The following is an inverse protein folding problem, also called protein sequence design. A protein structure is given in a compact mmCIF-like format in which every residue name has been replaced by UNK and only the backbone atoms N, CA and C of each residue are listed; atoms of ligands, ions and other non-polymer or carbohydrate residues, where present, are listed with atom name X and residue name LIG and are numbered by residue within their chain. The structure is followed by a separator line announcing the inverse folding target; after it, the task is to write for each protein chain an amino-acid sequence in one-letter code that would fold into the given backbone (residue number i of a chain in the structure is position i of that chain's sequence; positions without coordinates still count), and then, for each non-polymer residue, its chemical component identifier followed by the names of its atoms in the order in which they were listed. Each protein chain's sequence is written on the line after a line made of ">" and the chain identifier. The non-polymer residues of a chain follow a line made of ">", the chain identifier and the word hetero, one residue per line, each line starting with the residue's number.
data_IF_844613948283
#
_entry.id   IF_844613948283
#
_cell.length_a   1.000
_cell.length_b   1.000
_cell.length_c   1.000
_cell.angle_alpha   90.00
_cell.angle_beta   90.00
_cell.angle_gamma   90.00
#
_symmetry.space_group_name_H-M   'P 1'
#
loop_
_entity.id
_entity.type
_entity.pdbx_description
1 polymer ?
#
# COMPACT_ATOMS: atom_id res chain seq x y z
N UNK A 1 19.77 -5.39 -6.66
CA UNK A 1 18.47 -5.85 -6.97
C UNK A 1 17.87 -4.66 -6.78
N UNK A 2 16.21 -5.35 -7.13
CA UNK A 2 15.22 -4.54 -7.98
C UNK A 2 14.33 -4.98 -6.52
N UNK A 3 13.56 -4.24 -5.47
CA UNK A 3 12.83 -4.58 -4.10
C UNK A 3 11.40 -4.15 -4.53
N UNK A 4 10.62 -4.63 -4.49
CA UNK A 4 9.10 -4.35 -4.02
C UNK A 4 8.93 -5.04 -2.90
N UNK A 5 8.11 -3.69 -1.82
CA UNK A 5 7.73 -3.59 -0.71
C UNK A 5 6.13 -3.55 -1.17
N UNK A 6 5.17 -4.32 0.09
CA UNK A 6 3.91 -3.90 -0.44
C UNK A 6 3.14 -4.02 1.21
N UNK A 7 2.25 -2.98 1.35
CA UNK A 7 1.87 -2.96 3.04
C UNK A 7 0.41 -2.51 2.65
N UNK A 8 -0.44 -2.82 3.98
CA UNK A 8 -2.14 -2.67 4.17
C UNK A 8 -2.01 -1.19 4.01
N UNK A 9 -1.13 -0.18 5.16
CA UNK A 9 -1.05 0.37 5.64
C UNK A 9 -0.64 1.85 4.67
N UNK A 10 -0.68 2.83 5.33
CA UNK A 10 -0.35 4.02 4.66
C UNK A 10 1.10 4.22 5.57
N UNK A 11 1.99 4.57 4.54
CA UNK A 11 3.77 5.03 5.15
C UNK A 11 3.85 5.02 6.71
N UNK A 12 2.79 6.23 6.78
CA UNK A 12 2.81 7.31 8.14
C UNK A 12 1.51 6.31 9.21
N UNK A 13 1.54 6.41 10.46
CA UNK A 13 0.55 6.23 10.83
C UNK A 13 0.17 4.65 11.50
N UNK A 14 1.05 4.02 11.32
CA UNK A 14 0.89 2.52 11.77
C UNK A 14 2.86 2.07 12.00
N UNK A 15 2.96 0.92 12.65
CA UNK A 15 4.31 0.72 13.12
C UNK A 15 4.99 0.09 11.61
N UNK A 16 3.94 -0.67 10.81
CA UNK A 16 4.30 -1.43 9.79
C UNK A 16 4.48 -0.72 8.61
N UNK A 17 3.62 0.75 8.63
CA UNK A 17 3.81 1.38 7.88
C UNK A 17 5.29 2.28 7.99
N UNK A 18 5.48 2.24 9.22
CA UNK A 18 6.83 3.25 9.80
C UNK A 18 7.94 2.28 9.32
N UNK A 19 7.58 0.94 9.50
CA UNK A 19 8.43 -0.17 9.38
C UNK A 19 8.47 -0.19 7.57
N UNK A 20 7.67 -0.42 7.01
CA UNK A 20 7.97 -0.53 5.74
C UNK A 20 8.63 0.68 4.95
N UNK A 21 8.41 1.67 5.02
CA UNK A 21 9.25 3.23 5.06
C UNK A 21 10.43 3.28 5.41
N UNK A 22 11.04 2.72 6.62
CA UNK A 22 12.23 2.32 6.99
C UNK A 22 13.14 1.44 6.51
N UNK A 23 12.60 0.58 5.96
CA UNK A 23 13.45 -0.70 5.18
C UNK A 23 13.07 -0.07 3.32
N UNK A 24 12.38 0.26 2.90
CA UNK A 24 12.30 1.14 1.78
C UNK A 24 13.54 1.97 1.81
N UNK A 25 13.61 3.08 2.92
CA UNK A 25 15.28 4.09 2.59
C UNK A 25 16.21 3.34 3.14
N UNK A 26 16.30 2.45 3.90
CA UNK A 26 17.78 1.36 4.64
C UNK A 26 18.04 0.93 3.04
N UNK A 27 16.92 0.07 2.17
CA UNK A 27 17.69 -0.78 1.44
C UNK A 27 17.93 0.14 -0.14
N UNK A 28 17.22 0.98 -0.08
CA UNK A 28 17.78 2.42 -1.05
C UNK A 28 19.19 2.90 -0.66
N UNK A 29 19.41 3.16 0.39
CA UNK A 29 21.07 3.49 1.13
C UNK A 29 21.85 2.38 0.47
N UNK A 30 21.49 1.56 0.44
CA UNK A 30 22.48 -0.03 0.22
C UNK A 30 22.50 -0.14 -1.39
N UNK A 31 21.73 0.83 -1.96
CA UNK A 31 22.35 0.32 -3.71
C UNK A 31 21.31 -0.17 -4.31
N UNK A 32 20.01 -0.47 -3.55
CA UNK A 32 19.13 -1.49 -4.39
C UNK A 32 18.00 -0.76 -4.75
N UNK A 33 17.76 -0.81 -6.07
CA UNK A 33 16.28 -0.09 -6.21
C UNK A 33 15.02 -0.63 -5.45
N UNK A 34 14.44 0.22 -5.20
CA UNK A 34 12.93 -0.44 -4.39
C UNK A 34 11.75 0.64 -4.77
N UNK A 35 10.99 -0.39 -4.71
CA UNK A 35 9.50 0.30 -4.92
C UNK A 35 8.57 -0.07 -3.98
N UNK A 36 7.54 0.79 -3.91
CA UNK A 36 6.10 0.88 -2.26
C UNK A 36 5.00 0.52 -3.04
N UNK A 37 4.51 -0.62 -2.86
CA UNK A 37 2.62 -0.57 -3.29
C UNK A 37 2.31 -0.42 -1.64
N UNK A 38 1.21 1.12 -1.43
CA UNK A 38 0.61 1.17 -0.57
C UNK A 38 -0.79 1.55 -0.40
N UNK A 39 -1.71 1.45 0.72
CA UNK A 39 -2.72 2.11 0.40
C UNK A 39 -2.75 3.79 1.04
N UNK A 40 -3.65 4.92 1.06
CA UNK A 40 -2.93 6.19 1.02
C UNK A 40 -4.75 6.84 0.37
N UNK A 41 -4.80 7.81 1.75
CA UNK A 41 -6.16 8.76 2.14
C UNK A 41 -6.18 9.69 1.99
N UNK A 42 -4.78 10.74 1.88
CA UNK A 42 -4.85 11.96 2.12
C UNK A 42 -3.38 12.50 1.17
N UNK A 43 -2.78 13.37 0.91
CA UNK A 43 -1.56 13.74 0.42
C UNK A 43 -0.30 13.28 1.45
N UNK A 44 0.34 12.73 0.67
CA UNK A 44 1.73 12.31 1.60
C UNK A 44 2.84 12.76 0.67
N UNK A 45 3.97 12.54 1.49
CA UNK A 45 5.31 12.91 0.39
C UNK A 45 6.15 11.98 -0.09
N UNK A 46 6.71 12.30 -1.06
CA UNK A 46 7.41 11.11 -1.45
C UNK A 46 8.85 10.71 -1.43
N UNK A 47 9.02 9.52 -1.11
CA UNK A 47 10.49 8.86 -0.28
C UNK A 47 11.52 9.39 -2.03
N UNK A 48 12.70 10.34 -1.69
CA UNK A 48 13.39 10.41 -2.26
C UNK A 48 14.38 9.31 -3.25
N UNK A 49 14.34 9.03 -4.28
CA UNK A 49 14.48 7.36 -5.05
C UNK A 49 13.98 6.44 -4.73
N UNK A 50 12.93 6.60 -4.16
CA UNK A 50 12.24 5.13 -3.98
C UNK A 50 10.50 5.85 -5.16
N UNK A 51 10.34 4.40 -5.70
CA UNK A 51 8.91 4.52 -6.71
C UNK A 51 7.71 3.85 -5.69
N UNK A 52 6.70 5.04 -5.99
CA UNK A 52 5.46 4.97 -4.63
C UNK A 52 4.56 4.98 -5.94
N UNK A 53 3.94 3.68 -5.06
CA UNK A 53 2.50 3.27 -6.36
C UNK A 53 1.27 3.47 -5.17
N UNK A 54 0.81 4.16 -4.80
CA UNK A 54 -0.20 4.43 -4.17
C UNK A 54 -1.78 3.55 -4.42
N UNK A 55 -2.65 2.83 -3.42
CA UNK A 55 -3.65 2.23 -3.94
C UNK A 55 -4.56 3.54 -3.29
N UNK A 56 -5.41 4.52 -3.70
CA UNK A 56 -6.15 5.38 -3.63
C UNK A 56 -7.64 5.23 -2.77
N UNK A 57 -7.37 5.42 -1.75
CA UNK A 57 -8.93 5.13 -0.87
C UNK A 57 -9.43 6.75 -0.44
N UNK A 58 -10.61 6.96 -0.40
CA UNK A 58 -11.93 8.43 -0.16
C UNK A 58 -11.89 7.88 1.30
N UNK A 59 -11.40 9.36 1.58
CA UNK A 59 -11.25 9.23 3.57
C UNK A 59 -13.06 9.80 4.48
N UNK A 60 -13.57 10.96 3.75
CA UNK A 60 -14.68 11.42 4.73
C UNK A 60 -15.68 11.53 3.01
N UNK A 61 -15.24 12.14 2.23
CA UNK A 61 -16.18 12.09 0.83
C UNK A 61 -15.35 11.36 -0.67
N UNK A 62 -15.97 11.06 -1.34
CA UNK A 62 -15.52 10.73 -2.20
C UNK A 62 -14.52 11.47 -3.40
N UNK A 63 -13.49 10.74 -3.83
CA UNK A 63 -12.57 11.38 -4.21
C UNK A 63 -12.32 10.75 -5.62
N UNK A 64 -12.62 11.78 -7.04
CA UNK A 64 -11.93 10.81 -8.11
C UNK A 64 -10.48 10.15 -8.05
N UNK A 65 -10.45 9.01 -8.76
CA UNK A 65 -9.51 7.87 -8.87
C UNK A 65 -9.16 7.58 -7.96
N UNK A 66 -10.07 7.40 -6.92
CA UNK A 66 -10.19 6.65 -5.85
C UNK A 66 -11.28 5.50 -5.52
N UNK A 67 -10.75 4.35 -4.59
CA UNK A 67 -11.73 3.93 -3.86
C UNK A 67 -13.08 4.21 -2.95
N UNK A 68 -14.44 4.48 -3.19
CA UNK A 68 -15.37 5.75 -2.59
C UNK A 68 -15.47 5.20 -0.96
N UNK A 69 -14.68 4.10 -0.78
CA UNK A 69 -14.28 3.85 1.34
C UNK A 69 -13.17 4.28 1.45
N UNK A 70 -13.04 4.25 3.03
CA UNK A 70 -11.39 4.35 3.60
C UNK A 70 -10.60 2.81 3.52
N UNK A 71 -9.55 2.83 3.43
CA UNK A 71 -8.90 1.63 3.37
C UNK A 71 -9.13 0.75 4.97
N UNK A 72 -8.78 -0.21 5.04
CA UNK A 72 -9.11 -1.31 6.03
C UNK A 72 -8.21 -1.24 6.70
N UNK A 73 -8.29 -1.55 8.24
CA UNK A 73 -7.45 -2.28 9.26
C UNK A 73 -7.73 -3.20 9.95
N UNK A 74 -7.11 -3.67 10.59
CA UNK A 74 -7.56 -4.51 11.51
C UNK A 74 -7.74 -4.71 12.80
N UNK A 75 -7.60 -3.19 13.68
CA UNK A 75 -8.54 -2.72 14.51
C UNK A 75 -8.48 -1.58 14.38
N UNK A 76 -7.30 -0.45 14.68
CA UNK A 76 -7.41 1.02 14.59
C UNK A 76 -6.18 1.38 13.67
N UNK A 77 -6.63 2.52 13.37
CA UNK A 77 -5.39 3.28 12.70
C UNK A 77 -6.06 4.79 12.77
N UNK A 78 -5.10 5.61 12.98
CA UNK A 78 -5.16 6.94 13.35
C UNK A 78 -6.21 7.72 11.82
N UNK A 79 -5.94 7.29 10.75
CA UNK A 79 -6.73 7.62 9.53
C UNK A 79 -7.65 7.02 8.94
N UNK A 80 -8.25 5.66 9.56
CA UNK A 80 -9.18 5.12 9.18
C UNK A 80 -9.79 4.20 10.55
N UNK A 81 -11.50 4.04 10.90
CA UNK A 81 -12.35 3.52 11.46
C UNK A 81 -12.28 1.89 10.97
N UNK A 82 -12.69 2.01 8.92
CA UNK A 82 -12.73 0.92 8.79
C UNK A 82 -11.81 0.06 9.15
N UNK A 83 -12.77 -1.51 9.25
CA UNK A 83 -12.04 -3.17 9.33
C UNK A 83 -12.20 -4.01 8.22
N UNK A 84 -11.42 -4.47 8.39
CA UNK A 84 -11.72 -5.62 7.39
C UNK A 84 -12.41 -6.43 7.78
N UNK A 85 -13.40 -6.79 8.74
CA UNK A 85 -14.54 -7.13 9.14
C UNK A 85 -15.97 -6.52 8.94
N UNK A 86 -15.46 -5.12 8.80
CA UNK A 86 -16.81 -4.23 8.40
C UNK A 86 -16.93 -4.04 6.67
N UNK A 87 -15.48 -4.49 6.06
CA UNK A 87 -15.87 -5.08 4.74
C UNK A 87 -17.22 -5.86 4.27
N UNK A 88 -17.82 -5.20 3.36
CA UNK A 88 -18.84 -6.76 2.83
C UNK A 88 -17.68 -7.14 1.72
N UNK A 89 -18.34 -8.43 1.00
CA UNK A 89 -17.89 -9.15 0.12
C UNK A 89 -17.72 -7.87 -1.19
N UNK A 90 -18.47 -7.00 -1.75
CA UNK A 90 -18.69 -6.20 -2.91
C UNK A 90 -17.24 -5.07 -2.75
N UNK A 91 -16.86 -4.59 -1.33
CA UNK A 91 -16.15 -3.71 -1.44
C UNK A 91 -14.72 -4.28 -1.16
N UNK A 92 -14.53 -5.78 -0.47
CA UNK A 92 -13.57 -6.58 -0.86
C UNK A 92 -12.82 -6.85 -2.06
N UNK A 93 -14.07 -7.18 -2.83
CA UNK A 93 -13.61 -7.53 -4.03
C UNK A 93 -12.75 -6.00 -4.72
N UNK A 94 -13.59 -4.82 -4.61
CA UNK A 94 -13.14 -3.88 -5.04
C UNK A 94 -11.72 -3.58 -4.63
N UNK A 95 -11.35 -3.84 -2.91
CA UNK A 95 -10.18 -3.38 -2.36
C UNK A 95 -8.89 -4.64 -3.64
N UNK A 96 -9.29 -5.93 -3.52
CA UNK A 96 -8.43 -6.71 -3.81
C UNK A 96 -8.39 -6.26 -5.63
N UNK A 97 -9.09 -6.22 -6.25
CA UNK A 97 -9.20 -5.65 -7.93
C UNK A 97 -8.37 -4.13 -7.87
N UNK A 98 -8.26 -3.57 -6.80
CA UNK A 98 -7.46 -1.93 -6.75
C UNK A 98 -6.22 -2.62 -6.80
N UNK A 99 -5.81 -3.31 -5.34
CA UNK A 99 -4.88 -3.74 -5.35
C UNK A 99 -3.73 -4.09 -6.43
N UNK A 100 -4.08 -5.02 -6.83
CA UNK A 100 -4.07 -6.27 -8.21
C UNK A 100 -3.62 -5.52 -9.11
N UNK A 101 -5.08 -3.97 -9.39
CA UNK A 101 -4.48 -3.26 -10.59
C UNK A 101 -2.82 -2.41 -10.81
N UNK A 102 -2.84 -2.07 -9.39
CA UNK A 102 -1.62 -0.68 -9.02
C UNK A 102 0.06 -1.88 -9.07
N UNK A 103 -0.49 -3.25 -7.99
CA UNK A 103 0.91 -4.29 -7.75
C UNK A 103 0.67 -4.85 -9.41
N UNK A 104 0.28 -4.92 -10.71
CA UNK A 104 0.21 -5.31 -12.37
C UNK A 104 1.13 -4.39 -12.82
N UNK A 105 0.86 -2.89 -12.17
CA UNK A 105 1.11 -2.09 -12.93
C UNK A 105 2.74 -1.52 -12.52
N UNK A 106 2.92 -1.92 -11.16
CA UNK A 106 4.37 -2.12 -10.69
C UNK A 106 5.09 -3.24 -11.09
N UNK A 107 4.91 -4.10 -11.01
CA UNK A 107 5.31 -5.45 -11.77
C UNK A 107 5.60 -5.20 -13.12
N UNK A 108 4.90 -4.62 -14.01
CA UNK A 108 5.11 -4.11 -15.51
C UNK A 108 6.36 -3.20 -15.40
N UNK A 109 6.16 -1.81 -14.53
CA UNK A 109 6.93 -1.54 -15.30
C UNK A 109 8.59 -0.71 -13.90
N UNK A 110 8.51 -1.82 -13.27
CA UNK A 110 9.44 -1.78 -11.97
C UNK A 110 10.29 -3.23 -12.33
N UNK A 111 9.64 -4.47 -12.82
CA UNK A 111 10.47 -5.92 -12.77
C UNK A 111 11.29 -6.32 -11.69
N UNK A 112 10.35 -6.34 -10.38
CA UNK A 112 11.31 -6.58 -9.25
C UNK A 112 12.16 -8.33 -9.32
N UNK A 113 13.51 -7.85 -8.45
CA UNK A 113 13.52 -9.33 -8.31
C UNK A 113 13.15 -10.05 -7.53
N UNK A 114 12.67 -9.19 -6.26
CA UNK A 114 11.92 -9.49 -5.12
C UNK A 114 10.88 -8.65 -4.30
N UNK A 115 9.86 -9.77 -4.16
CA UNK A 115 8.79 -9.13 -3.36
C UNK A 115 8.48 -9.39 -2.07
N UNK A 116 8.64 -8.20 -1.16
CA UNK A 116 8.27 -8.32 0.04
C UNK A 116 7.11 -7.69 0.73
N UNK A 117 6.14 -8.55 0.91
CA UNK A 117 4.86 -8.32 1.49
C UNK A 117 4.85 -8.45 3.32
N UNK A 118 4.62 -7.17 3.96
CA UNK A 118 4.36 -6.94 5.29
C UNK A 118 3.89 -7.77 6.30
N UNK A 119 2.54 -8.78 5.57
CA UNK A 119 1.29 -9.43 6.22
C UNK A 119 1.44 -10.64 5.26
N UNK A 120 1.06 -11.62 5.49
CA UNK A 120 0.14 -12.75 5.07
C UNK A 120 -0.94 -12.77 5.11
N UNK A 121 -1.44 -11.77 4.65
CA UNK A 121 -2.75 -11.70 4.59
C UNK A 121 -3.61 -11.14 3.63
N UNK A 122 -4.31 -11.30 2.32
CA UNK A 122 -4.98 -10.69 1.40
C UNK A 122 -3.84 -10.50 0.40
N UNK A 123 -2.97 -9.43 0.45
CA UNK A 123 -2.05 -9.10 -0.40
C UNK A 123 -1.11 -10.30 -0.98
N UNK A 124 -0.68 -11.03 0.10
CA UNK A 124 0.53 -11.76 -0.21
C UNK A 124 -0.25 -13.21 -1.14
N UNK A 125 -1.33 -12.88 -1.78
CA UNK A 125 -2.20 -13.69 -2.61
C UNK A 125 -2.36 -13.69 -4.11
N UNK A 126 -1.87 -11.82 -4.01
CA UNK A 126 -1.92 -11.45 -5.31
C UNK A 126 -0.85 -11.39 -6.05
#
# INVERSE_FOLDING_TARGET
>A
MKVLLINHFPLEGSGSGTYTKNIALHLQKRGHEVCVVFPENQPFSLLPGIRMYPVLFSRNKPQKNALPFNFPCFTTHPQSRTTFADLGVAKLTQYLAAFSAVLRQALREFRPDVIHAQHAWCLSWL
#
